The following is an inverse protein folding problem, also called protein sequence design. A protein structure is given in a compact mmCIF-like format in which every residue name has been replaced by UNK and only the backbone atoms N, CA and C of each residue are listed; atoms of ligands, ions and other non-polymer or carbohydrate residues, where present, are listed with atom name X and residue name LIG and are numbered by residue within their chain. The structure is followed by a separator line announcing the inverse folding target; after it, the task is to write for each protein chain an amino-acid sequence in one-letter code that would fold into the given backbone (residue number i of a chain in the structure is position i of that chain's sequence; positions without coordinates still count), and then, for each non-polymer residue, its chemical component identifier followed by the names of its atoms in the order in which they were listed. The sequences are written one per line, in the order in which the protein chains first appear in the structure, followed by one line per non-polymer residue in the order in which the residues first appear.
data_IF_273811285395
#
_entry.id   IF_273811285395
#
_cell.length_a   1.000
_cell.length_b   1.000
_cell.length_c   1.000
_cell.angle_alpha   90.00
_cell.angle_beta   90.00
_cell.angle_gamma   90.00
#
_symmetry.space_group_name_H-M   'P 1'
#
loop_
_entity.id
_entity.type
_entity.pdbx_description
1 polymer ?
#
# COMPACT_ATOMS: atom_id res chain seq x y z
N UNK A 1 -70.43 3.27 23.21
CA UNK A 1 -69.28 2.63 22.29
C UNK A 1 -68.41 3.61 22.77
N UNK A 2 -66.97 3.24 22.84
CA UNK A 2 -65.52 3.54 23.85
C UNK A 2 -64.71 2.81 23.36
N UNK A 3 -64.14 2.25 22.40
CA UNK A 3 -62.65 1.28 22.19
C UNK A 3 -61.48 2.00 22.67
N UNK A 4 -61.03 1.96 23.68
CA UNK A 4 -59.58 1.95 24.28
C UNK A 4 -58.49 1.95 23.88
N UNK A 5 -57.99 1.92 22.65
CA UNK A 5 -56.91 1.31 22.20
C UNK A 5 -55.35 1.15 22.85
N UNK A 6 -55.28 -0.15 22.99
CA UNK A 6 -53.61 -0.23 23.75
C UNK A 6 -52.94 0.09 21.95
N UNK A 7 -51.78 1.15 23.01
CA UNK A 7 -51.07 1.31 22.09
C UNK A 7 -49.60 0.75 22.55
N UNK A 8 -49.47 -0.71 22.67
CA UNK A 8 -48.32 -1.58 22.53
C UNK A 8 -46.72 -0.50 21.83
N UNK A 9 -46.00 -0.01 22.84
CA UNK A 9 -44.57 0.39 22.48
C UNK A 9 -43.64 -0.91 22.27
N UNK A 10 -43.17 -1.07 20.97
CA UNK A 10 -42.38 -1.95 20.76
C UNK A 10 -41.03 -0.84 20.54
N UNK A 11 -40.13 -1.39 21.76
CA UNK A 11 -38.84 -0.86 21.89
C UNK A 11 -37.79 -1.65 21.40
N UNK A 12 -37.48 -1.36 19.96
CA UNK A 12 -36.17 -2.09 19.74
C UNK A 12 -34.93 -1.72 20.63
N UNK A 13 -34.32 -1.85 21.23
CA UNK A 13 -32.85 -2.14 21.40
C UNK A 13 -31.92 -1.95 20.22
N UNK A 14 -31.87 -0.94 19.45
CA UNK A 14 -30.83 -0.86 18.89
C UNK A 14 -29.14 -1.13 19.25
N UNK A 15 -28.82 -2.08 19.76
CA UNK A 15 -27.36 -2.66 19.79
C UNK A 15 -26.81 -2.26 19.11
N UNK A 16 -26.11 -1.26 18.53
CA UNK A 16 -25.25 -1.09 17.83
C UNK A 16 -23.99 -1.16 18.15
N UNK A 17 -23.54 -2.73 17.98
CA UNK A 17 -22.48 -3.10 17.72
C UNK A 17 -21.63 -2.25 16.57
N UNK A 18 -20.61 -1.05 17.53
CA UNK A 18 -19.63 -0.37 16.88
C UNK A 18 -18.32 -1.55 16.47
N UNK A 19 -18.48 -1.94 14.91
CA UNK A 19 -17.41 -2.78 14.98
C UNK A 19 -16.25 -2.11 14.89
N UNK A 20 -15.43 -1.91 15.28
CA UNK A 20 -14.17 -1.24 15.38
C UNK A 20 -13.50 -2.17 14.23
N UNK A 21 -13.33 -1.43 13.39
CA UNK A 21 -12.23 -2.25 12.04
C UNK A 21 -10.76 -2.13 12.22
N UNK A 22 -9.86 -2.52 12.71
CA UNK A 22 -8.65 -2.32 12.82
C UNK A 22 -7.75 -1.72 11.87
N UNK A 23 -7.78 -0.32 12.50
CA UNK A 23 -7.20 0.91 11.11
C UNK A 23 -5.49 0.14 11.01
N UNK A 24 -5.24 -0.76 10.23
CA UNK A 24 -4.02 -1.27 9.04
C UNK A 24 -3.39 0.36 9.16
N UNK A 25 -1.74 -0.20 9.65
CA UNK A 25 -1.46 0.48 9.68
C UNK A 25 -1.16 1.49 8.05
N UNK A 26 -0.97 2.55 7.49
CA UNK A 26 -0.55 2.96 6.14
C UNK A 26 1.04 3.37 6.36
N UNK A 27 1.83 2.63 5.60
CA UNK A 27 3.41 3.19 5.11
C UNK A 27 2.74 4.89 5.22
N UNK A 28 4.08 5.39 5.81
CA UNK A 28 4.12 6.95 5.75
C UNK A 28 4.58 7.76 4.67
N UNK A 29 4.01 8.64 4.07
CA UNK A 29 5.06 9.20 2.89
C UNK A 29 4.26 11.42 3.20
N UNK A 30 4.87 12.04 2.94
CA UNK A 30 4.59 13.38 3.12
C UNK A 30 4.66 14.01 1.23
N UNK A 31 3.52 15.13 1.26
CA UNK A 31 3.02 15.21 0.25
C UNK A 31 3.71 16.44 -0.23
N UNK A 32 4.20 16.72 -0.93
CA UNK A 32 5.28 17.82 -1.68
C UNK A 32 4.48 18.55 -2.33
N UNK A 33 4.12 18.42 -3.19
CA UNK A 33 3.54 18.93 -4.60
C UNK A 33 2.25 18.25 -5.28
N UNK A 34 1.24 19.04 -5.11
CA UNK A 34 0.55 18.39 -6.61
C UNK A 34 0.39 18.97 -7.62
N UNK A 35 -0.19 18.14 -8.81
CA UNK A 35 -0.01 18.51 -9.92
C UNK A 35 -0.68 17.33 -10.89
N UNK A 36 -2.18 18.31 -11.23
CA UNK A 36 -3.19 18.01 -11.73
C UNK A 36 -3.52 16.83 -10.92
N UNK A 37 -4.05 15.28 -11.06
CA UNK A 37 -4.26 14.72 -10.10
C UNK A 37 -2.90 13.13 -9.90
N UNK A 38 -2.24 13.93 -10.04
CA UNK A 38 -0.61 13.60 -9.32
C UNK A 38 -0.11 14.04 -7.81
N UNK A 39 0.32 13.26 -7.06
CA UNK A 39 0.95 13.77 -5.89
C UNK A 39 2.57 13.71 -6.22
N UNK A 40 3.41 14.84 -6.01
CA UNK A 40 5.00 14.16 -5.96
C UNK A 40 5.06 14.09 -4.18
N UNK A 41 5.62 13.18 -3.65
CA UNK A 41 5.70 12.96 -2.80
C UNK A 41 7.03 12.21 -2.26
N UNK A 42 7.30 12.76 -0.90
CA UNK A 42 8.41 11.89 -0.03
C UNK A 42 7.82 10.85 0.50
N UNK A 43 9.02 9.56 0.91
CA UNK A 43 8.73 8.39 1.12
C UNK A 43 10.22 8.68 2.25
N UNK A 44 10.08 8.30 3.95
CA UNK A 44 11.15 8.08 4.48
C UNK A 44 11.81 7.11 4.48
N UNK A 45 12.69 6.26 5.04
CA UNK A 45 13.20 4.83 5.13
C UNK A 45 11.82 3.96 5.95
N UNK A 46 11.83 3.16 5.58
CA UNK A 46 10.59 2.06 5.95
C UNK A 46 11.24 0.53 5.80
N UNK A 47 10.99 -0.09 6.92
CA UNK A 47 11.21 -1.88 7.07
C UNK A 47 10.47 -2.32 5.85
N UNK A 48 10.79 -3.41 5.23
CA UNK A 48 10.12 -4.07 4.21
C UNK A 48 10.07 -5.24 3.76
N UNK A 49 9.55 -6.49 4.05
CA UNK A 49 9.53 -7.75 3.82
C UNK A 49 9.47 -7.73 1.99
N UNK A 50 10.23 -8.29 1.43
CA UNK A 50 10.38 -8.43 -0.37
C UNK A 50 10.44 -9.72 -0.90
N UNK A 51 9.46 -10.30 -1.91
CA UNK A 51 9.63 -11.49 -2.15
C UNK A 51 10.05 -11.51 -3.81
N UNK A 52 11.04 -11.86 -4.55
CA UNK A 52 11.25 -11.79 -6.17
C UNK A 52 10.84 -13.33 -6.04
N UNK A 53 9.74 -12.92 -7.73
CA UNK A 53 10.20 -14.11 -8.35
C UNK A 53 9.95 -14.00 -10.19
N UNK A 54 9.58 -14.91 -10.71
CA UNK A 54 10.40 -15.44 -12.10
C UNK A 54 8.58 -15.24 -12.43
N UNK A 55 7.78 -15.30 -11.68
CA UNK A 55 6.45 -16.20 -12.38
C UNK A 55 5.09 -14.79 -11.47
N UNK A 56 4.85 -14.30 -11.72
CA UNK A 56 3.35 -13.46 -11.34
C UNK A 56 2.58 -14.31 -10.28
N UNK A 57 1.92 -13.65 -9.03
CA UNK A 57 1.08 -14.40 -8.19
C UNK A 57 1.44 -14.97 -7.30
N UNK A 58 2.90 -15.49 -7.12
CA UNK A 58 3.32 -16.72 -5.76
C UNK A 58 4.09 -15.48 -4.46
N UNK A 59 3.81 -14.20 -4.72
CA UNK A 59 4.61 -14.06 -3.51
C UNK A 59 3.83 -13.16 -2.04
N UNK A 60 2.29 -13.28 -2.35
CA UNK A 60 1.64 -12.85 -1.19
C UNK A 60 1.62 -13.72 -0.01
N UNK A 61 1.28 -15.18 -0.91
CA UNK A 61 1.32 -16.41 0.14
C UNK A 61 2.81 -16.42 1.12
N UNK A 62 3.86 -15.89 0.23
CA UNK A 62 5.45 -16.31 1.05
C UNK A 62 5.20 -15.11 2.32
N UNK A 63 5.04 -13.68 1.50
CA UNK A 63 5.20 -12.59 2.29
C UNK A 63 4.40 -12.71 4.28
N UNK A 64 3.16 -13.45 3.63
CA UNK A 64 1.75 -13.38 4.51
C UNK A 64 2.21 -14.44 5.43
N UNK A 65 2.64 -15.70 5.25
CA UNK A 65 3.26 -16.40 6.27
C UNK A 65 4.80 -16.36 7.13
N UNK A 66 5.60 -15.39 6.33
CA UNK A 66 6.70 -14.38 7.01
C UNK A 66 6.09 -13.22 8.37
N UNK A 67 5.14 -12.70 7.74
CA UNK A 67 4.24 -12.00 8.72
C UNK A 67 3.16 -12.80 10.33
N UNK A 68 2.75 -13.86 9.43
CA UNK A 68 2.25 -14.64 10.27
C UNK A 68 3.07 -15.45 11.23
N UNK A 69 4.31 -15.50 11.67
CA UNK A 69 5.16 -16.34 12.70
C UNK A 69 6.29 -17.30 11.66
N UNK A 70 5.99 -17.21 9.86
CA UNK A 70 7.14 -18.00 9.56
C UNK A 70 8.48 -17.06 9.50
N UNK A 71 9.16 -16.81 10.66
CA UNK A 71 10.22 -15.73 11.02
C UNK A 71 11.23 -16.81 12.47
N UNK A 72 12.49 -15.97 12.10
CA UNK A 72 13.56 -16.62 12.88
C UNK A 72 12.53 -16.61 14.77
N UNK A 73 11.83 -16.18 14.96
CA UNK A 73 11.35 -15.67 15.84
C UNK A 73 9.91 -15.87 16.36
N UNK A 74 9.29 -16.68 15.40
CA UNK A 74 8.40 -17.10 15.65
C UNK A 74 6.51 -15.47 15.57
N UNK A 75 7.71 -14.66 15.65
CA UNK A 75 7.26 -13.23 16.04
C UNK A 75 5.88 -13.37 15.01
N UNK A 76 4.68 -12.70 15.48
CA UNK A 76 3.69 -11.95 14.60
C UNK A 76 3.60 -10.65 14.37
N UNK A 77 3.65 -9.75 12.96
CA UNK A 77 3.79 -8.75 12.52
C UNK A 77 2.33 -8.52 12.16
N UNK A 78 1.79 -7.61 12.17
CA UNK A 78 0.60 -7.03 12.05
C UNK A 78 0.67 -6.51 10.32
N UNK A 79 -0.14 -6.42 9.95
CA UNK A 79 0.02 -6.76 8.30
C UNK A 79 -0.89 -5.10 8.19
N UNK A 80 0.12 -4.32 6.78
CA UNK A 80 0.10 -3.05 6.29
C UNK A 80 -0.64 -2.62 5.42
N UNK A 81 -0.43 -1.73 4.99
CA UNK A 81 -1.10 -0.88 3.47
C UNK A 81 0.06 -0.22 3.21
N UNK A 82 0.15 0.04 1.66
CA UNK A 82 0.04 -0.86 0.86
C UNK A 82 0.85 -2.08 0.61
N UNK A 83 0.33 -2.85 -0.05
CA UNK A 83 1.36 -4.07 -0.98
C UNK A 83 1.83 -3.26 -1.90
N UNK A 84 3.03 -3.75 -2.16
CA UNK A 84 4.02 -3.04 -3.38
C UNK A 84 4.17 -4.17 -4.54
N UNK A 85 3.88 -3.95 -5.72
CA UNK A 85 4.21 -4.58 -6.92
C UNK A 85 4.80 -4.15 -7.45
N UNK A 86 5.90 -4.68 -8.21
CA UNK A 86 6.82 -4.60 -9.43
C UNK A 86 6.74 -5.47 -10.69
N UNK A 87 6.49 -5.34 -11.52
CA UNK A 87 6.50 -6.31 -12.90
C UNK A 87 7.45 -5.50 -13.78
N UNK A 88 8.38 -6.46 -14.32
CA UNK A 88 9.64 -5.66 -15.18
C UNK A 88 9.55 -7.37 -16.04
N UNK A 89 10.15 -7.00 -17.12
CA UNK A 89 10.84 -8.16 -18.04
C UNK A 89 11.48 -9.00 -17.41
N UNK A 90 12.35 -8.93 -16.24
CA UNK A 90 13.21 -9.81 -15.70
C UNK A 90 13.03 -10.02 -14.74
N UNK A 91 12.31 -9.82 -14.05
CA UNK A 91 12.00 -10.10 -12.31
C UNK A 91 10.49 -8.98 -11.77
N UNK A 92 9.55 -10.17 -11.33
CA UNK A 92 8.37 -9.58 -10.73
C UNK A 92 8.96 -9.09 -9.43
N UNK A 93 8.47 -8.70 -8.30
CA UNK A 93 8.47 -8.48 -6.56
C UNK A 93 7.28 -7.77 -6.34
N UNK A 94 6.91 -8.54 -5.34
CA UNK A 94 6.14 -7.94 -4.11
C UNK A 94 6.81 -7.52 -2.69
N UNK A 95 6.45 -6.60 -2.33
CA UNK A 95 6.67 -6.18 -1.10
C UNK A 95 5.47 -5.77 -0.19
N UNK A 96 5.92 -6.27 1.27
CA UNK A 96 4.92 -5.58 2.32
C UNK A 96 5.63 -4.44 3.08
N UNK A 97 4.90 -3.63 3.60
CA UNK A 97 5.50 -2.55 4.90
C UNK A 97 5.47 -3.46 6.14
N UNK A 98 6.43 -3.01 7.05
CA UNK A 98 6.45 -3.41 8.01
C UNK A 98 6.00 -2.40 9.02
N UNK A 99 5.22 -2.60 10.31
CA UNK A 99 4.96 -1.70 10.60
C UNK A 99 5.70 -0.82 11.42
N UNK A 100 5.86 0.67 11.36
CA UNK A 100 7.02 1.45 11.99
C UNK A 100 7.60 1.01 13.20
N UNK A 101 7.75 0.39 14.07
CA UNK A 101 8.24 -0.17 15.37
C UNK A 101 9.40 -1.04 15.12
N UNK A 102 9.08 -1.71 13.99
CA UNK A 102 10.06 -2.87 12.60
C UNK A 102 11.49 -1.44 12.45
N UNK A 103 12.88 -2.20 12.90
CA UNK A 103 13.89 -1.64 12.23
C UNK A 103 14.87 -2.59 11.97
N UNK A 104 15.90 -2.25 11.33
CA UNK A 104 16.85 -3.47 11.18
C UNK A 104 17.45 -4.22 12.05
N UNK A 105 17.12 -4.10 13.16
CA UNK A 105 18.02 -4.67 14.64
C UNK A 105 17.12 -5.29 15.13
N UNK A 106 15.61 -5.47 15.42
CA UNK A 106 14.53 -6.07 15.74
C UNK A 106 13.48 -7.13 14.45
N UNK A 107 13.46 -6.74 13.49
CA UNK A 107 12.79 -7.04 12.07
C UNK A 107 13.44 -8.67 12.28
N UNK A 108 12.18 -9.53 12.27
CA UNK A 108 12.72 -10.86 12.46
C UNK A 108 13.27 -11.48 11.09
N UNK A 109 14.28 -12.40 10.75
CA UNK A 109 14.70 -12.82 9.84
C UNK A 109 13.70 -13.90 9.13
N UNK A 110 13.14 -13.94 7.85
CA UNK A 110 12.70 -14.98 7.20
C UNK A 110 13.24 -16.17 7.35
N UNK A 111 12.21 -17.47 7.37
CA UNK A 111 12.35 -18.39 7.39
C UNK A 111 12.94 -18.73 6.16
N UNK A 112 12.14 -18.35 4.82
CA UNK A 112 11.99 -18.55 3.92
C UNK A 112 13.37 -18.23 2.78
N UNK A 113 14.34 -18.39 2.82
CA UNK A 113 15.23 -18.01 1.34
C UNK A 113 15.29 -17.39 -0.11
N UNK A 114 14.04 -17.48 -0.02
CA UNK A 114 13.70 -15.93 -1.27
C UNK A 114 13.20 -14.81 -0.83
N UNK A 115 13.06 -14.94 0.49
CA UNK A 115 12.57 -13.44 1.00
C UNK A 115 14.02 -12.47 2.08
N UNK A 116 13.58 -11.61 1.12
CA UNK A 116 14.56 -10.66 2.23
C UNK A 116 13.89 -9.00 3.15
N UNK A 117 14.37 -9.29 3.85
CA UNK A 117 13.67 -8.21 4.84
C UNK A 117 15.27 -7.13 5.09
N UNK A 118 14.58 -5.86 4.80
CA UNK A 118 15.34 -4.69 4.11
C UNK A 118 15.03 -3.16 4.64
N UNK A 119 15.76 -2.32 4.85
CA UNK A 119 15.34 -0.86 5.09
C UNK A 119 15.07 -0.69 3.75
N UNK A 120 13.80 0.07 3.40
CA UNK A 120 13.82 0.81 1.84
C UNK A 120 14.16 2.36 1.94
N UNK A 121 15.46 2.63 0.75
CA UNK A 121 15.22 3.71 1.04
C UNK A 121 14.77 4.73 0.52
N UNK A 122 15.03 6.14 1.66
CA UNK A 122 14.40 7.47 1.42
C UNK A 122 14.00 7.86 -0.14
N UNK A 123 13.25 8.51 -0.72
CA UNK A 123 12.92 9.21 -2.15
C UNK A 123 11.73 9.90 -2.17
N UNK A 124 12.34 10.27 -3.18
CA UNK A 124 10.27 11.18 -4.13
C UNK A 124 10.18 10.25 -5.33
N UNK A 125 8.42 10.40 -5.06
CA UNK A 125 7.84 9.53 -5.78
C UNK A 125 6.91 10.66 -6.79
N UNK A 126 6.33 10.03 -7.62
CA UNK A 126 5.02 10.80 -8.51
C UNK A 126 3.98 9.74 -8.14
N UNK A 127 2.73 9.68 -7.46
CA UNK A 127 1.98 9.02 -7.51
C UNK A 127 0.28 9.70 -7.77
N UNK A 128 -0.67 8.35 -8.89
CA UNK A 128 -1.52 8.76 -9.42
C UNK A 128 -2.47 7.68 -8.29
N UNK A 129 -3.43 7.97 -8.15
CA UNK A 129 -4.99 7.09 -7.24
C UNK A 129 -5.65 6.84 -8.95
N UNK A 130 -5.89 5.37 -8.67
CA UNK A 130 -6.80 4.77 -9.79
C UNK A 130 -8.26 3.54 -8.68
N UNK A 131 -9.51 3.79 -9.21
CA UNK A 131 -10.49 2.84 -8.36
C UNK A 131 -10.30 1.46 -9.00
N UNK A 132 -11.08 0.69 -7.95
CA UNK A 132 -11.38 -0.82 -8.62
C UNK A 132 -10.53 -2.14 -8.34
N UNK A 133 -10.68 -3.28 -9.29
CA UNK A 133 -9.76 -4.32 -8.79
C UNK A 133 -8.72 -3.51 -9.92
N UNK A 134 -7.07 -4.00 -9.40
CA UNK A 134 -6.08 -3.90 -10.60
C UNK A 134 -5.74 -4.68 -11.42
N UNK A 135 -5.44 -4.62 -12.68
CA UNK A 135 -5.18 -5.61 -13.50
C UNK A 135 -4.32 -4.65 -14.50
N UNK A 136 -4.05 -5.41 -15.36
CA UNK A 136 -2.72 -4.52 -16.71
C UNK A 136 -2.97 -3.47 -17.44
N UNK A 137 -4.31 -3.84 -17.67
CA UNK A 137 -4.81 -2.79 -18.67
C UNK A 137 -4.98 -1.18 -17.70
N UNK A 138 -5.54 -1.21 -16.31
CA UNK A 138 -5.79 -0.46 -15.97
C UNK A 138 -4.02 0.18 -15.21
N UNK A 139 -2.93 -0.32 -15.20
CA UNK A 139 -2.18 -0.27 -14.62
C UNK A 139 -1.19 0.32 -15.85
N UNK A 140 -0.85 -0.26 -16.61
CA UNK A 140 -0.56 0.61 -18.06
C UNK A 140 -1.26 1.80 -18.34
N UNK A 141 -2.36 1.87 -18.34
CA UNK A 141 -3.21 3.31 -18.23
C UNK A 141 -2.73 4.55 -17.50
N UNK A 142 -2.92 4.35 -15.91
CA UNK A 142 -2.80 5.32 -15.55
C UNK A 142 -1.11 5.39 -14.74
N UNK A 143 -0.19 4.03 -15.41
CA UNK A 143 0.99 4.79 -15.71
C UNK A 143 1.59 5.56 -16.88
N UNK A 144 0.73 5.11 -18.25
CA UNK A 144 1.10 6.51 -18.97
C UNK A 144 0.69 7.83 -19.13
N UNK A 145 -0.62 7.42 -18.39
CA UNK A 145 -1.40 9.11 -17.55
C UNK A 145 0.00 9.94 -16.93
N UNK A 146 0.48 8.92 -15.83
CA UNK A 146 1.32 9.99 -14.98
C UNK A 146 2.76 10.12 -15.50
N UNK A 147 3.58 9.20 -16.24
CA UNK A 147 4.32 9.55 -17.42
C UNK A 147 4.23 10.70 -17.84
N UNK A 148 2.48 10.77 -18.66
CA UNK A 148 2.69 12.27 -19.31
C UNK A 148 2.78 13.37 -18.68
N UNK A 149 2.06 13.33 -17.22
CA UNK A 149 2.52 14.49 -16.26
C UNK A 149 3.08 14.75 -15.60
N UNK A 150 4.73 13.81 -15.69
CA UNK A 150 5.73 13.89 -15.15
C UNK A 150 6.29 14.49 -16.47
N UNK A 151 6.45 13.73 -17.49
CA UNK A 151 6.67 14.51 -19.09
C UNK A 151 6.61 16.20 -19.05
N UNK A 152 5.35 16.57 -19.20
CA UNK A 152 4.49 18.17 -19.21
C UNK A 152 5.05 18.80 -18.38
N UNK A 153 5.56 18.22 -17.11
CA UNK A 153 6.08 19.12 -16.15
C UNK A 153 7.33 19.00 -15.72
N UNK A 154 8.31 18.78 -16.96
CA UNK A 154 9.71 18.62 -16.93
C UNK A 154 10.33 17.85 -15.64
N UNK A 155 9.67 16.73 -15.08
CA UNK A 155 9.97 16.09 -13.94
C UNK A 155 10.90 14.48 -14.56
N UNK A 156 12.20 14.56 -14.42
CA UNK A 156 12.79 13.56 -14.88
C UNK A 156 12.22 12.04 -13.78
N UNK A 157 12.26 11.20 -14.24
CA UNK A 157 11.98 9.51 -13.83
C UNK A 157 13.34 9.62 -13.47
N UNK A 158 13.43 8.35 -11.99
CA UNK A 158 14.49 7.76 -11.82
C UNK A 158 14.43 6.33 -11.55
N UNK A 159 13.66 5.54 -12.22
CA UNK A 159 13.36 4.01 -12.11
C UNK A 159 12.09 3.88 -12.29
N UNK A 160 11.71 2.90 -12.26
CA UNK A 160 10.68 1.75 -12.54
C UNK A 160 8.78 2.09 -12.00
N UNK A 161 7.63 2.11 -12.35
CA UNK A 161 6.61 2.20 -11.64
C UNK A 161 6.28 0.94 -10.80
N UNK A 162 6.03 1.20 -9.83
CA UNK A 162 5.58 0.26 -8.89
C UNK A 162 3.66 0.28 -8.76
N UNK A 163 3.18 -0.35 -8.34
CA UNK A 163 1.57 -1.23 -8.02
C UNK A 163 1.44 -0.89 -6.71
N UNK A 164 0.89 -0.26 -6.37
CA UNK A 164 0.19 0.00 -4.76
C UNK A 164 -1.15 -1.01 -4.62
N UNK A 165 -1.36 -1.99 -3.80
CA UNK A 165 -2.59 -2.19 -3.79
C UNK A 165 -3.03 -1.90 -2.50
N UNK A 166 -3.93 -1.06 -1.96
CA UNK A 166 -4.38 -1.04 -0.26
C UNK A 166 -5.17 -2.71 0.24
N UNK A 167 -6.32 -2.36 -0.65
CA UNK A 167 -7.33 -3.44 0.05
C UNK A 167 -7.04 -5.02 -0.53
N UNK A 168 -7.66 -5.66 0.18
CA UNK A 168 -7.50 -7.22 0.33
C UNK A 168 -9.06 -7.49 -0.58
N UNK A 169 -8.84 -8.72 -1.25
CA UNK A 169 -9.28 -9.17 -2.16
C UNK A 169 -10.71 -9.45 -1.90
N UNK A 170 -11.47 -9.27 -1.02
CA UNK A 170 -12.98 -9.12 -0.47
C UNK A 170 -13.60 -7.60 -0.22
N UNK A 171 -12.86 -6.72 -0.49
CA UNK A 171 -13.15 -5.55 0.07
C UNK A 171 -13.62 -5.03 -2.06
N UNK A 172 -14.73 -4.91 -2.17
CA UNK A 172 -15.83 -4.54 -3.44
C UNK A 172 -15.83 -3.29 -3.70
N UNK A 173 -15.87 -2.16 -2.61
CA UNK A 173 -16.74 -1.11 -2.75
C UNK A 173 -15.00 0.23 -2.84
N UNK A 174 -15.00 1.05 -3.36
CA UNK A 174 -14.54 2.41 -2.93
C UNK A 174 -13.41 1.89 -3.09
N UNK A 175 -11.68 0.86 -3.81
CA UNK A 175 -11.07 0.42 -3.99
C UNK A 175 -10.13 1.30 -4.07
N UNK A 176 -8.96 1.49 -3.17
CA UNK A 176 -7.71 2.58 -3.61
C UNK A 176 -6.46 1.68 -4.36
N UNK A 177 -5.89 1.83 -5.04
CA UNK A 177 -4.99 1.25 -5.75
C UNK A 177 -4.01 2.94 -6.13
N UNK A 178 -2.28 2.46 -6.09
CA UNK A 178 -2.02 3.60 -7.09
C UNK A 178 -1.06 3.01 -7.99
N UNK A 179 -0.51 3.63 -8.92
CA UNK A 179 0.69 3.97 -9.96
C UNK A 179 1.82 4.66 -9.07
N UNK A 180 3.05 4.68 -8.70
CA UNK A 180 3.95 5.05 -8.40
C UNK A 180 5.37 5.27 -9.09
N UNK A 181 5.75 6.42 -9.23
CA UNK A 181 6.78 6.59 -10.37
C UNK A 181 8.17 6.90 -9.32
N UNK A 182 9.42 6.47 -9.29
CA UNK A 182 11.04 7.35 -8.52
C UNK A 182 10.64 8.60 -9.40
N UNK A 183 11.28 9.54 -9.19
CA UNK A 183 11.74 10.84 -9.92
C UNK A 183 13.12 11.27 -9.41
N UNK A 184 13.67 12.11 -9.73
CA UNK A 184 14.51 12.62 -9.49
C UNK A 184 13.65 14.28 -9.31
N UNK A 185 14.08 14.75 -7.51
CA UNK A 185 13.40 15.76 -7.28
C UNK A 185 14.49 16.48 -6.28
N UNK A 186 14.95 17.80 -6.30
CA UNK A 186 15.24 18.64 -5.95
C UNK A 186 14.02 19.52 -5.06
N UNK A 187 13.85 18.86 -3.69
CA UNK A 187 13.59 19.76 -2.69
C UNK A 187 13.72 21.13 -2.79
N UNK A 188 12.87 22.40 -3.45
CA UNK A 188 13.00 23.83 -3.25
C UNK A 188 13.62 24.04 -1.62
N UNK A 189 13.71 23.09 -0.80
CA UNK A 189 13.94 23.34 0.94
C UNK A 189 15.33 23.10 1.04
N UNK A 190 16.29 23.06 -0.40
CA UNK A 190 17.24 22.56 -0.42
C UNK A 190 18.31 23.88 -0.36
N UNK A 191 17.79 25.27 -0.54
CA UNK A 191 18.49 26.41 -0.58
C UNK A 191 17.80 27.20 0.37
N UNK A 192 18.55 27.05 1.53
CA UNK A 192 19.29 27.83 2.86
C UNK A 192 20.65 27.64 3.17
#
# INVERSE_FOLDING_TARGET
MNKKSLLRIFLVLLTTTSIVMAQTETQPYEVVKNIADCEIRHYPPIMMAKYQSKNPGGGFGKLFNYISGGNSTNTKIAMTTPVHIKKSQSENSMAFVLPKKFNINNAPRPNDLNLEVFEGESGYFAAIQYSGFTNESKERSYTLQLQKMLKDAEINVSGEPVILVYDGPYNFINRRNEVLIPIFYNSPLNNE
#
